data_IF_604865062049
#
_entry.id   IF_604865062049
#
_cell.length_a   1.000
_cell.length_b   1.000
_cell.length_c   1.000
_cell.angle_alpha   90.00
_cell.angle_beta   90.00
_cell.angle_gamma   90.00
#
_symmetry.space_group_name_H-M   'P 1'
#
loop_
_entity.id
_entity.type
_entity.pdbx_description
1 polymer ?
#
# COMPACT_ATOMS: atom_id res chain seq x y z
N UNK A 1 -8.11 -9.05 16.79
CA UNK A 1 -8.03 -9.82 15.53
C UNK A 1 -9.55 -9.48 14.25
N UNK A 2 -10.72 -10.61 15.37
CA UNK A 2 -11.85 -10.63 14.48
C UNK A 2 -12.95 -9.35 14.91
N UNK A 3 -12.94 -8.31 15.40
CA UNK A 3 -13.15 -7.07 15.72
C UNK A 3 -12.67 -6.09 14.72
N UNK A 4 -11.11 -6.24 14.78
CA UNK A 4 -10.49 -5.29 14.15
C UNK A 4 -10.57 -5.86 12.20
N UNK A 5 -11.05 -6.82 12.07
CA UNK A 5 -11.50 -6.91 10.47
C UNK A 5 -13.03 -6.22 10.08
N UNK A 6 -13.83 -6.73 10.94
CA UNK A 6 -15.32 -6.30 10.81
C UNK A 6 -15.23 -4.34 10.94
N UNK A 7 -14.23 -4.28 11.86
CA UNK A 7 -14.10 -2.20 11.77
C UNK A 7 -13.48 -2.12 10.14
N UNK A 8 -11.95 -2.47 10.22
CA UNK A 8 -11.29 -2.28 8.66
C UNK A 8 -12.72 -2.59 7.45
N UNK A 9 -13.84 -3.70 7.52
CA UNK A 9 -14.93 -3.70 6.49
C UNK A 9 -15.80 -2.62 6.25
N UNK A 10 -15.82 -2.66 7.59
CA UNK A 10 -17.42 -0.98 7.56
C UNK A 10 -16.50 0.43 6.99
N UNK A 11 -14.93 -0.08 7.32
CA UNK A 11 -14.60 1.42 6.88
C UNK A 11 -13.99 1.64 5.77
N UNK A 12 -14.00 0.65 4.92
CA UNK A 12 -14.20 0.12 3.54
C UNK A 12 -15.48 0.44 2.51
N UNK A 13 -16.46 0.05 3.36
CA UNK A 13 -17.73 0.52 2.81
C UNK A 13 -17.91 1.88 3.05
N UNK A 14 -18.10 2.78 3.66
CA UNK A 14 -17.63 3.58 4.66
C UNK A 14 -17.15 4.43 3.40
N UNK A 15 -16.27 4.47 3.26
CA UNK A 15 -14.76 5.02 2.23
C UNK A 15 -15.59 4.88 0.89
N UNK A 16 -15.86 3.70 0.26
CA UNK A 16 -16.38 3.75 -1.02
C UNK A 16 -17.90 4.14 -0.95
N UNK A 17 -18.43 4.65 -0.16
CA UNK A 17 -20.55 5.69 -0.28
C UNK A 17 -19.62 6.90 -0.42
N UNK A 18 -18.45 7.22 0.32
CA UNK A 18 -18.01 8.40 0.74
C UNK A 18 -16.67 9.30 -0.87
N UNK A 19 -16.59 8.24 -1.53
CA UNK A 19 -15.47 8.10 -2.76
C UNK A 19 -16.20 8.29 -4.01
N UNK A 20 -17.45 8.00 -4.13
CA UNK A 20 -18.08 8.07 -5.89
C UNK A 20 -18.43 9.62 -5.92
N UNK A 21 -19.49 9.86 -5.07
CA UNK A 21 -20.09 11.52 -4.68
C UNK A 21 -19.09 12.42 -4.58
N UNK A 22 -17.78 12.14 -4.19
CA UNK A 22 -16.71 13.33 -4.11
C UNK A 22 -15.91 12.92 -5.55
N UNK A 23 -15.59 12.18 -6.74
CA UNK A 23 -15.06 11.90 -7.22
C UNK A 23 -16.02 12.29 -8.35
N UNK A 24 -17.49 12.65 -8.29
CA UNK A 24 -18.30 12.85 -9.18
C UNK A 24 -18.18 14.66 -9.13
N UNK A 25 -18.50 15.49 -7.81
CA UNK A 25 -18.21 16.68 -7.55
C UNK A 25 -16.87 16.77 -8.19
N UNK A 26 -15.57 16.43 -8.12
CA UNK A 26 -14.51 16.92 -8.53
C UNK A 26 -14.86 16.85 -9.88
N UNK A 27 -15.11 16.07 -10.79
CA UNK A 27 -15.14 15.96 -12.63
C UNK A 27 -15.74 16.57 -12.74
N UNK A 28 -17.10 17.33 -11.87
CA UNK A 28 -18.00 18.24 -12.42
C UNK A 28 -17.71 19.77 -12.10
N UNK A 29 -16.52 19.80 -10.88
CA UNK A 29 -16.00 21.14 -10.72
C UNK A 29 -14.75 21.30 -9.89
N UNK A 30 -13.83 21.12 -10.68
CA UNK A 30 -12.82 21.35 -10.27
C UNK A 30 -11.53 22.12 -9.50
N UNK A 31 -11.94 22.12 -8.24
CA UNK A 31 -11.62 23.24 -7.02
C UNK A 31 -10.69 22.88 -6.29
N UNK A 32 -9.82 23.58 -5.49
CA UNK A 32 -9.29 23.64 -4.66
C UNK A 32 -9.24 22.30 -3.20
N UNK A 33 -11.10 22.74 -2.93
CA UNK A 33 -11.31 22.27 -1.76
C UNK A 33 -11.64 20.92 -2.29
N UNK A 34 -12.35 20.72 -3.82
CA UNK A 34 -12.58 19.31 -3.92
C UNK A 34 -11.02 18.68 -3.74
N UNK A 35 -10.49 18.78 -4.50
CA UNK A 35 -8.75 18.01 -4.80
C UNK A 35 -8.53 18.01 -3.48
N UNK A 36 -7.87 19.14 -2.10
CA UNK A 36 -8.35 18.22 -1.17
C UNK A 36 -9.18 17.39 0.11
N UNK A 37 -10.40 17.53 -0.46
CA UNK A 37 -10.72 16.45 -0.13
C UNK A 37 -10.80 15.09 -0.81
N UNK A 38 -10.51 14.95 -2.05
CA UNK A 38 -10.23 13.27 -2.70
C UNK A 38 -9.01 12.99 -2.46
N UNK A 39 -7.67 13.90 -2.43
CA UNK A 39 -6.82 13.51 -1.36
C UNK A 39 -6.74 12.99 -0.21
N UNK A 40 -7.65 13.62 0.87
CA UNK A 40 -7.77 13.20 2.29
C UNK A 40 -8.44 11.81 1.84
N UNK A 41 -9.32 11.64 1.32
CA UNK A 41 -9.72 10.62 0.46
C UNK A 41 -8.76 9.42 0.15
N UNK A 42 -8.15 9.77 -0.39
CA UNK A 42 -6.90 8.72 -1.32
C UNK A 42 -5.74 8.38 0.17
N UNK A 43 -5.87 9.03 1.07
CA UNK A 43 -5.05 8.91 2.51
C UNK A 43 -5.45 7.98 2.96
N UNK A 44 -6.69 8.20 3.53
CA UNK A 44 -7.34 7.11 4.23
C UNK A 44 -7.92 6.01 3.36
N UNK A 45 -7.89 5.84 2.43
CA UNK A 45 -7.82 4.50 1.68
C UNK A 45 -6.52 3.95 1.42
N UNK A 46 -5.45 4.54 1.03
CA UNK A 46 -4.15 4.22 1.25
C UNK A 46 -3.51 3.16 2.35
N UNK A 47 -4.13 4.18 3.88
CA UNK A 47 -3.74 3.53 5.04
C UNK A 47 -4.62 2.50 5.35
N UNK A 48 -5.98 2.56 5.35
CA UNK A 48 -6.83 1.23 5.39
C UNK A 48 -6.00 0.44 4.42
N UNK A 49 -5.82 0.02 3.28
CA UNK A 49 -5.52 -0.80 2.15
C UNK A 49 -3.86 -1.60 2.93
N UNK A 50 -3.62 -0.40 3.68
CA UNK A 50 -1.96 -1.46 4.49
C UNK A 50 -2.43 -2.01 5.15
N UNK A 51 -3.69 -1.53 6.02
CA UNK A 51 -3.88 -2.28 7.58
C UNK A 51 -4.76 -3.66 6.89
N UNK A 52 -4.94 -3.78 5.70
CA UNK A 52 -5.39 -4.77 5.47
C UNK A 52 -4.89 -5.71 4.42
N UNK A 53 -3.74 -5.35 3.98
CA UNK A 53 -2.83 -6.06 3.36
C UNK A 53 -1.54 -6.62 4.61
N UNK A 54 -1.57 -6.02 5.40
CA UNK A 54 -0.74 -6.26 6.60
C UNK A 54 -1.37 -7.58 7.58
N UNK A 55 -3.01 -8.03 7.33
CA UNK A 55 -3.63 -8.37 8.28
C UNK A 55 -4.12 -10.00 7.65
N UNK A 56 -3.88 -9.50 6.04
CA UNK A 56 -3.71 -10.42 5.20
C UNK A 56 -2.44 -11.28 4.93
N UNK A 57 -1.33 -10.29 5.29
CA UNK A 57 -0.47 -11.69 5.27
C UNK A 57 0.01 -12.45 6.45
N UNK A 58 -0.43 -11.77 7.49
CA UNK A 58 -0.15 -12.40 8.79
C UNK A 58 -0.91 -13.54 9.27
N UNK A 59 -2.30 -13.59 8.33
CA UNK A 59 -3.11 -15.12 8.38
C UNK A 59 -2.60 -16.10 7.30
N UNK A 60 -2.11 -15.33 6.07
CA UNK A 60 -1.24 -16.04 5.30
C UNK A 60 -0.50 -17.08 5.65
N UNK A 61 0.29 -16.20 6.77
CA UNK A 61 1.77 -16.68 7.39
C UNK A 61 1.10 -18.01 8.07
N UNK A 62 -0.12 -17.16 8.91
CA UNK A 62 -0.86 -18.42 10.08
C UNK A 62 -1.00 -19.66 9.31
N UNK A 63 -2.05 -20.08 7.73
CA UNK A 63 -2.00 -20.97 7.56
C UNK A 63 -1.26 -21.55 7.10
N UNK A 64 -0.06 -21.34 6.61
CA UNK A 64 1.69 -21.92 6.11
C UNK A 64 2.26 -22.86 7.02
N UNK A 65 2.22 -22.14 8.45
CA UNK A 65 2.55 -23.49 9.80
C UNK A 65 1.59 -24.14 10.41
N UNK A 66 1.63 -25.48 9.84
CA UNK A 66 0.21 -26.25 10.85
C UNK A 66 0.83 -26.73 12.09
N UNK A 67 2.05 -26.06 12.76
CA UNK A 67 2.46 -26.05 13.81
C UNK A 67 1.88 -25.00 15.21
N UNK A 68 2.14 -23.72 14.10
CA UNK A 68 1.46 -22.50 14.94
C UNK A 68 0.26 -22.35 14.68
N UNK A 69 -0.46 -23.30 13.96
CA UNK A 69 -2.02 -23.66 13.78
C UNK A 69 -2.52 -24.82 15.14
N UNK A 70 -1.40 -25.05 15.48
CA UNK A 70 -1.50 -26.56 16.35
C UNK A 70 -1.29 -25.65 17.93
N UNK A 71 -0.75 -25.00 18.03
CA UNK A 71 -0.37 -23.39 19.45
C UNK A 71 -1.93 -23.49 19.37
N UNK A 72 -2.54 -22.88 18.54
CA UNK A 72 -4.18 -22.36 19.28
C UNK A 72 -4.86 -22.57 19.72
N UNK A 73 -4.93 -23.95 19.84
CA UNK A 73 -5.93 -25.33 20.76
C UNK A 73 -5.73 -24.88 22.11
N UNK A 74 -5.29 -24.12 22.57
CA UNK A 74 -5.04 -23.78 24.14
C UNK A 74 -5.97 -24.20 25.20
N UNK A 75 -7.50 -24.70 25.14
CA UNK A 75 -8.14 -25.04 25.64
C UNK A 75 -8.02 -27.08 26.14
N UNK A 76 -7.27 -27.81 25.01
CA UNK A 76 -6.42 -28.75 25.19
C UNK A 76 -5.41 -28.81 25.86
N UNK A 77 -4.71 -27.92 25.58
CA UNK A 77 -3.03 -27.37 26.25
C UNK A 77 -3.45 -27.20 27.44
N UNK A 78 -4.26 -26.67 27.93
CA UNK A 78 -4.32 -26.45 29.44
C UNK A 78 -5.39 -27.32 29.95
N UNK A 79 -6.04 -28.13 29.51
CA UNK A 79 -6.36 -29.21 30.46
C UNK A 79 -5.73 -30.39 30.20
N UNK A 80 -4.74 -30.65 29.48
CA UNK A 80 -3.06 -31.45 29.24
C UNK A 80 -2.23 -31.05 30.53
N UNK A 81 -2.36 -29.56 30.84
CA UNK A 81 -1.31 -28.90 32.02
C UNK A 81 -2.18 -29.41 33.09
N UNK A 82 -3.15 -29.20 33.22
CA UNK A 82 -4.23 -29.43 34.29
C UNK A 82 -4.31 -30.62 34.92
N UNK A 83 -4.32 -31.58 34.02
CA UNK A 83 -4.32 -33.11 34.92
C UNK A 83 -2.88 -33.60 34.93
N UNK A 84 -1.63 -32.92 34.51
CA UNK A 84 -0.43 -33.15 34.77
C UNK A 84 -0.29 -32.89 35.98
N UNK A 85 -0.26 -31.75 36.30
CA UNK A 85 -0.08 -31.14 37.90
C UNK A 85 -0.92 -31.99 38.63
N UNK A 86 -2.11 -32.65 38.38
CA UNK A 86 -2.81 -33.43 39.40
C UNK A 86 -2.19 -35.26 39.54
N UNK A 87 -1.27 -35.29 38.45
CA UNK A 87 -0.76 -36.76 38.27
C UNK A 87 0.88 -36.84 39.39
N UNK A 88 1.25 -35.57 39.88
CA UNK A 88 2.51 -35.67 40.09
C UNK A 88 2.74 -36.55 41.87
N UNK A 89 1.07 -36.65 42.59
CA UNK A 89 1.36 -36.73 44.12
C UNK A 89 0.62 -37.92 43.99
N UNK A 90 0.66 -39.22 43.50
CA UNK A 90 0.50 -40.24 43.98
C UNK A 90 1.64 -41.30 43.83
N UNK A 91 2.99 -40.95 43.53
CA UNK A 91 4.30 -41.79 43.40
C UNK A 91 5.32 -41.79 44.55
N UNK A 92 4.96 -41.66 45.99
CA UNK A 92 5.72 -41.60 46.79
C UNK A 92 5.12 -41.88 48.17
N UNK A 93 4.81 -43.59 47.87
CA UNK A 93 4.28 -44.15 48.97
C UNK A 93 5.00 -45.67 49.07
N UNK A 94 6.13 -46.14 50.56
CA UNK A 94 6.44 -47.07 51.00
C UNK A 94 7.43 -48.14 50.51
N UNK A 95 8.73 -48.18 50.77
CA UNK A 95 9.11 -49.01 51.57
C UNK A 95 10.05 -48.60 52.37
N UNK A 96 10.03 -49.20 53.66
CA UNK A 96 11.15 -49.10 54.94
C UNK A 96 11.38 -50.37 55.54
N UNK A 97 12.26 -51.00 55.70
CA UNK A 97 12.63 -51.53 56.47
C UNK A 97 13.98 -52.35 55.77
N UNK A 98 15.45 -52.94 56.53
CA UNK A 98 15.85 -52.63 57.86
C UNK A 98 17.70 -52.51 57.86
N UNK A 99 18.04 -52.57 58.90
CA UNK A 99 19.57 -53.11 59.43
C UNK A 99 20.77 -52.57 58.68
N UNK A 100 21.33 -51.65 59.23
CA UNK A 100 22.58 -50.91 59.94
C UNK A 100 23.74 -51.60 58.95
N UNK A 101 24.40 -50.51 59.06
CA UNK A 101 26.17 -50.07 59.55
C UNK A 101 26.99 -51.07 58.86
N UNK A 102 28.26 -50.57 58.31
CA UNK A 102 29.91 -50.74 58.26
C UNK A 102 30.94 -51.31 57.26
N UNK A 103 32.03 -50.46 57.00
CA UNK A 103 33.23 -50.24 56.68
C UNK A 103 33.36 -51.73 55.71
N UNK A 104 34.14 -51.19 54.25
CA UNK A 104 35.36 -50.64 54.64
C UNK A 104 35.82 -50.63 53.01
N UNK A 105 36.83 -49.39 52.55
CA UNK A 105 37.92 -48.67 51.74
C UNK A 105 37.96 -49.54 50.48
N UNK A 106 38.83 -49.49 49.55
CA UNK A 106 38.61 -49.06 47.97
C UNK A 106 40.49 -49.78 47.57
N UNK A 107 41.13 -50.44 46.96
CA UNK A 107 42.05 -50.64 46.64
C UNK A 107 42.09 -51.27 45.15
N UNK A 108 42.83 -50.95 44.14
CA UNK A 108 43.38 -50.85 42.87
C UNK A 108 44.44 -51.47 42.83
N UNK A 109 45.27 -52.21 42.63
CA UNK A 109 45.27 -52.00 40.54
C UNK A 109 45.64 -52.94 39.52
N UNK A 110 45.33 -52.19 38.30
CA UNK A 110 45.87 -52.51 37.17
C UNK A 110 46.24 -54.19 36.61
N UNK A 111 45.55 -55.06 35.50
CA UNK A 111 46.24 -55.34 34.81
C UNK A 111 45.30 -55.85 33.47
N UNK A 112 44.65 -55.58 32.68
CA UNK A 112 44.81 -55.66 30.93
C UNK A 112 45.51 -56.93 30.35
N UNK A 113 45.66 -57.46 29.43
CA UNK A 113 44.41 -57.49 28.63
C UNK A 113 43.78 -59.09 27.58
N UNK A 114 43.21 -59.32 26.66
CA UNK A 114 42.20 -59.70 26.36
C UNK A 114 41.52 -61.04 25.89
N UNK A 115 40.89 -61.29 25.39
CA UNK A 115 40.53 -62.28 24.54
C UNK A 115 40.39 -63.84 25.02
N UNK A 116 39.23 -64.75 25.46
CA UNK A 116 38.60 -65.32 23.95
C UNK A 116 37.20 -65.81 24.69
N UNK A 117 36.02 -65.10 24.08
CA UNK A 117 34.82 -65.64 23.91
C UNK A 117 34.29 -67.00 24.29
N UNK A 118 33.81 -67.51 24.79
CA UNK A 118 32.47 -68.78 24.70
C UNK A 118 31.36 -68.62 25.44
N UNK A 119 30.09 -68.95 25.37
CA UNK A 119 28.93 -68.80 25.31
C UNK A 119 28.09 -69.93 26.61
N UNK A 120 27.74 -69.87 27.59
CA UNK A 120 26.09 -70.19 27.66
C UNK A 120 25.28 -69.61 28.27
N UNK A 121 24.51 -69.14 27.81
CA UNK A 121 22.60 -69.45 28.02
C UNK A 121 22.07 -69.32 29.58
N UNK A 122 20.98 -68.52 29.88
CA UNK A 122 20.34 -68.57 30.43
C UNK A 122 19.66 -66.79 30.58
N UNK A 123 19.13 -66.33 29.75
CA UNK A 123 17.40 -65.86 29.71
C UNK A 123 16.58 -65.68 30.82
N UNK A 124 16.03 -64.32 31.24
CA UNK A 124 15.11 -63.73 31.44
C UNK A 124 14.55 -62.81 30.71
N UNK A 125 13.82 -62.78 30.11
CA UNK A 125 12.62 -62.09 29.61
C UNK A 125 12.02 -60.61 30.47
N UNK A 126 12.16 -59.63 29.71
CA UNK A 126 11.95 -58.48 29.92
C UNK A 126 11.40 -57.35 28.94
N UNK A 127 10.88 -57.73 28.15
CA UNK A 127 10.96 -56.88 26.81
C UNK A 127 10.17 -55.58 27.25
N UNK A 128 10.72 -54.21 27.69
CA UNK A 128 9.47 -53.40 27.92
C UNK A 128 10.02 -52.29 26.04
N UNK A 129 9.40 -52.96 25.70
CA UNK A 129 9.24 -51.88 24.54
C UNK A 129 8.11 -51.06 24.69
N UNK A 130 8.69 -49.94 24.54
CA UNK A 130 7.55 -48.55 25.23
C UNK A 130 7.40 -47.93 23.64
N UNK A 131 6.99 -48.42 22.70
CA UNK A 131 6.07 -47.85 21.83
C UNK A 131 4.60 -47.98 21.81
N UNK A 132 3.92 -47.35 21.76
CA UNK A 132 2.55 -46.90 21.21
C UNK A 132 2.01 -46.56 22.55
N UNK A 133 1.22 -45.37 23.40
CA UNK A 133 0.39 -44.81 23.35
C UNK A 133 0.02 -43.01 22.82
N UNK A 134 0.35 -43.30 21.43
CA UNK A 134 0.05 -42.14 20.49
C UNK A 134 -0.68 -41.82 19.49
N UNK A 135 -1.18 -43.30 19.23
CA UNK A 135 -1.55 -43.09 17.95
C UNK A 135 -2.99 -42.56 17.84
N UNK A 136 -4.08 -42.17 18.81
CA UNK A 136 -4.91 -41.94 18.96
C UNK A 136 -5.02 -40.32 19.43
N UNK A 137 -4.02 -39.43 19.32
CA UNK A 137 -3.92 -38.24 19.46
C UNK A 137 -3.64 -37.46 17.87
N UNK A 138 -2.45 -38.16 17.35
CA UNK A 138 -2.57 -37.39 16.03
C UNK A 138 -3.46 -37.07 15.02
N UNK A 139 -4.91 -37.96 15.35
CA UNK A 139 -5.83 -38.30 14.64
C UNK A 139 -6.66 -36.94 14.90
N UNK A 140 -6.74 -36.63 16.11
CA UNK A 140 -7.96 -35.49 17.02
C UNK A 140 -7.06 -34.01 16.84
N UNK A 141 -5.70 -33.84 16.89
CA UNK A 141 -5.16 -33.04 16.48
C UNK A 141 -4.62 -32.43 14.85
N UNK A 142 -5.14 -33.46 13.97
CA UNK A 142 -5.14 -33.13 12.88
C UNK A 142 -6.74 -33.01 11.90
N UNK A 143 -7.63 -33.38 12.80
CA UNK A 143 -9.07 -32.82 12.58
C UNK A 143 -9.45 -31.97 13.03
N UNK A 144 -9.42 -31.34 14.29
CA UNK A 144 -9.13 -29.55 14.82
C UNK A 144 -8.34 -29.01 14.00
N UNK A 145 -6.97 -29.05 13.23
CA UNK A 145 -6.34 -28.42 12.59
C UNK A 145 -7.57 -27.84 11.48
N UNK A 146 -7.82 -28.97 10.93
CA UNK A 146 -8.31 -28.83 9.25
C UNK A 146 -9.58 -27.90 9.93
N UNK A 147 -10.49 -28.09 10.80
CA UNK A 147 -11.38 -27.06 11.52
C UNK A 147 -11.27 -25.56 11.84
N UNK A 148 -10.07 -25.49 12.16
CA UNK A 148 -9.38 -24.31 11.98
C UNK A 148 -8.78 -23.71 10.76
N UNK A 149 -8.15 -24.16 9.76
CA UNK A 149 -7.89 -24.16 8.34
C UNK A 149 -9.46 -23.83 7.64
N UNK A 150 -10.50 -24.06 7.88
CA UNK A 150 -11.60 -24.09 7.07
C UNK A 150 -11.92 -22.77 7.83
N UNK A 151 -12.06 -22.06 9.04
CA UNK A 151 -12.37 -21.02 9.50
C UNK A 151 -11.44 -20.00 8.92
N UNK A 152 -10.02 -20.17 9.30
CA UNK A 152 -9.25 -19.04 8.37
C UNK A 152 -9.46 -18.83 6.86
N UNK A 153 -9.83 -19.60 5.98
CA UNK A 153 -9.41 -19.76 4.92
C UNK A 153 -11.01 -18.89 4.57
N UNK A 154 -12.52 -19.13 5.32
CA UNK A 154 -13.74 -18.28 4.99
C UNK A 154 -13.24 -16.81 5.49
N UNK A 155 -12.25 -16.61 6.69
CA UNK A 155 -12.23 -15.45 6.67
C UNK A 155 -10.81 -14.60 5.57
N UNK A 156 -9.87 -15.30 4.91
CA UNK A 156 -9.12 -15.29 4.10
C UNK A 156 -10.07 -14.91 2.76
N UNK A 157 -10.89 -15.29 2.41
CA UNK A 157 -11.90 -14.62 1.24
C UNK A 157 -12.39 -13.44 1.71
N UNK A 158 -12.63 -13.69 2.96
CA UNK A 158 -13.63 -12.16 3.09
C UNK A 158 -12.19 -10.92 3.11
N UNK A 159 -11.46 -10.81 3.62
CA UNK A 159 -10.51 -9.77 3.70
C UNK A 159 -9.90 -9.94 2.53
N UNK A 160 -9.67 -10.79 1.43
CA UNK A 160 -9.25 -10.70 0.28
C UNK A 160 -9.94 -10.00 -0.94
N UNK A 161 -11.66 -10.13 -0.42
CA UNK A 161 -12.57 -9.18 -0.88
C UNK A 161 -12.85 -7.69 -1.01
N UNK A 162 -12.24 -7.61 0.89
CA UNK A 162 -11.66 -6.16 1.21
C UNK A 162 -10.84 -5.37 0.22
N UNK A 163 -10.01 -6.10 0.37
CA UNK A 163 -8.92 -5.89 -0.65
C UNK A 163 -8.90 -5.35 -1.75
N UNK A 164 -9.36 -6.21 -2.12
CA UNK A 164 -10.26 -6.31 -4.13
C UNK A 164 -10.90 -5.13 -4.02
N UNK A 165 -12.28 -4.78 -3.17
CA UNK A 165 -12.56 -3.78 -3.33
C UNK A 165 -11.58 -2.01 -3.16
N UNK A 166 -11.04 -1.90 -2.16
CA UNK A 166 -10.23 -1.21 -1.87
C UNK A 166 -9.16 -0.67 -3.00
N UNK A 167 -8.53 -1.79 -3.69
CA UNK A 167 -7.79 -1.57 -4.68
C UNK A 167 -8.72 -1.17 -5.79
N UNK A 168 -9.90 -1.87 -6.40
CA UNK A 168 -10.73 -1.16 -7.55
C UNK A 168 -11.00 0.18 -7.03
N UNK A 169 -11.35 0.84 -5.82
CA UNK A 169 -11.75 2.02 -5.50
C UNK A 169 -10.61 3.18 -5.61
N UNK A 170 -9.13 2.67 -5.37
CA UNK A 170 -7.93 3.30 -5.57
C UNK A 170 -7.65 3.40 -7.02
N UNK A 171 -7.80 2.54 -7.86
CA UNK A 171 -7.56 2.45 -9.02
C UNK A 171 -8.76 3.87 -9.79
N UNK A 172 -10.19 3.66 -9.63
CA UNK A 172 -11.03 4.44 -9.98
C UNK A 172 -10.16 6.15 -9.60
N UNK A 173 -10.04 6.21 -8.04
CA UNK A 173 -9.72 7.64 -7.58
C UNK A 173 -8.13 7.76 -8.94
N UNK A 174 -6.97 7.21 -9.02
CA UNK A 174 -6.42 6.96 -9.99
C UNK A 174 -6.22 7.60 -11.51
N UNK A 175 -7.36 7.06 -11.93
CA UNK A 175 -7.91 7.26 -12.93
C UNK A 175 -8.74 8.70 -13.28
N UNK A 176 -9.19 9.49 -11.87
CA UNK A 176 -9.79 10.38 -11.87
C UNK A 176 -8.92 11.50 -11.84
N UNK A 177 -8.13 11.28 -11.11
CA UNK A 177 -6.57 12.60 -10.81
C UNK A 177 -5.96 12.25 -12.51
N UNK A 178 -5.97 11.42 -13.25
CA UNK A 178 -5.29 11.43 -14.84
C UNK A 178 -6.13 12.08 -15.17
N UNK A 179 -7.58 11.82 -15.42
CA UNK A 179 -8.40 12.48 -15.99
C UNK A 179 -8.24 14.13 -15.68
N UNK A 180 -7.99 14.33 -14.39
CA UNK A 180 -8.34 15.87 -13.79
C UNK A 180 -6.66 16.63 -14.49
N UNK A 181 -5.60 15.63 -14.27
CA UNK A 181 -4.17 16.70 -14.63
C UNK A 181 -4.77 16.95 -16.07
N UNK A 182 -4.71 15.98 -17.15
CA UNK A 182 -5.17 16.20 -18.59
C UNK A 182 -6.42 17.25 -18.60
N UNK A 183 -7.63 17.59 -18.08
CA UNK A 183 -8.12 18.63 -17.88
C UNK A 183 -7.50 19.85 -17.21
N UNK A 184 -6.91 19.93 -16.47
CA UNK A 184 -5.84 21.28 -15.53
C UNK A 184 -5.16 21.45 -17.00
N UNK A 185 -3.98 20.70 -17.56
CA UNK A 185 -3.14 20.88 -18.72
C UNK A 185 -3.94 21.39 -19.95
N UNK A 186 -5.06 21.11 -19.91
CA UNK A 186 -5.47 21.62 -21.33
C UNK A 186 -6.34 22.91 -21.02
N UNK A 187 -6.60 23.40 -19.08
CA UNK A 187 -6.82 24.98 -19.31
C UNK A 187 -5.80 25.63 -19.40
N UNK A 188 -4.48 25.45 -18.68
CA UNK A 188 -2.73 25.54 -18.88
C UNK A 188 -2.60 26.33 -20.20
N UNK A 189 -3.34 25.06 -20.93
CA UNK A 189 -2.39 25.65 -22.67
C UNK A 189 -3.44 26.64 -23.22
N UNK A 190 -4.78 26.51 -22.90
CA UNK A 190 -5.70 27.58 -22.90
C UNK A 190 -5.38 28.79 -22.39
N UNK A 191 -4.57 28.99 -20.89
CA UNK A 191 -3.98 30.32 -20.36
C UNK A 191 -2.76 31.06 -21.11
N UNK A 192 -1.54 29.98 -21.82
CA UNK A 192 -0.82 30.07 -22.52
C UNK A 192 -1.09 30.92 -23.35
N UNK A 193 -2.11 30.47 -24.43
CA UNK A 193 -2.14 30.63 -25.44
C UNK A 193 -2.62 31.85 -25.46
N UNK A 194 -3.76 32.32 -24.58
CA UNK A 194 -4.13 34.03 -24.31
C UNK A 194 -2.99 34.50 -23.78
N UNK A 195 -2.14 34.59 -23.10
CA UNK A 195 -1.12 35.35 -22.47
C UNK A 195 -0.08 35.69 -23.85
N UNK A 196 -0.13 34.71 -25.10
CA UNK A 196 1.06 34.63 -26.12
C UNK A 196 -0.11 35.77 -27.15
N UNK A 197 -1.15 35.86 -27.18
CA UNK A 197 -2.12 36.62 -27.84
C UNK A 197 -1.92 37.64 -27.32
N UNK A 198 -2.14 38.04 -26.33
CA UNK A 198 -2.30 39.52 -25.54
C UNK A 198 -0.33 40.04 -25.52
N UNK A 199 0.38 39.29 -25.48
CA UNK A 199 2.08 39.75 -25.92
C UNK A 199 1.95 40.24 -26.84
N UNK A 200 1.40 39.65 -28.18
CA UNK A 200 1.33 39.97 -29.90
C UNK A 200 0.64 40.98 -29.89
N UNK A 201 -0.36 41.70 -29.45
CA UNK A 201 -1.19 42.66 -29.34
C UNK A 201 -0.51 43.89 -28.71
N UNK A 202 0.06 43.47 -27.65
CA UNK A 202 1.02 44.68 -26.65
C UNK A 202 2.16 45.10 -27.73
N UNK A 203 2.74 43.99 -27.90
CA UNK A 203 4.41 44.27 -29.09
C UNK A 203 3.62 44.88 -30.41
N UNK A 204 2.17 44.97 -30.98
CA UNK A 204 2.07 45.92 -31.74
C UNK A 204 1.63 46.98 -31.47
N UNK A 205 0.61 47.18 -30.55
CA UNK A 205 0.63 48.72 -29.71
C UNK A 205 1.72 49.08 -29.38
N UNK A 206 2.95 48.38 -28.82
CA UNK A 206 4.43 49.00 -28.50
C UNK A 206 4.81 49.91 -30.05
N UNK A 207 4.72 49.21 -30.99
CA UNK A 207 5.10 50.15 -32.34
C UNK A 207 4.29 51.16 -32.89
N UNK A 208 3.83 51.36 -32.66
CA UNK A 208 2.36 52.61 -32.58
C UNK A 208 2.88 53.34 -31.50
N UNK A 209 2.62 52.52 -30.50
CA UNK A 209 3.64 53.96 -29.38
C UNK A 209 5.32 54.56 -29.53
N UNK A 210 5.61 53.87 -30.49
CA UNK A 210 6.74 54.28 -30.52
C UNK A 210 6.98 55.60 -31.51
N UNK A 211 5.84 55.14 -32.78
CA UNK A 211 5.65 56.03 -33.31
C UNK A 211 4.74 57.90 -32.97
N UNK A 212 3.79 57.17 -32.15
CA UNK A 212 3.21 58.20 -31.64
C UNK A 212 4.38 59.28 -30.86
N UNK A 213 5.07 58.30 -30.01
CA UNK A 213 6.68 58.90 -29.34
C UNK A 213 7.20 59.73 -29.96
N UNK A 214 7.65 59.23 -31.10
CA UNK A 214 8.45 60.62 -31.89
C UNK A 214 7.86 61.64 -32.40
N UNK A 215 6.41 61.88 -32.74
CA UNK A 215 5.83 62.69 -33.03
C UNK A 215 5.16 63.62 -32.20
N UNK A 216 5.23 62.82 -30.67
CA UNK A 216 4.85 63.53 -29.76
C UNK A 216 6.10 64.67 -29.12
N UNK A 217 7.04 64.15 -29.72
CA UNK A 217 8.84 65.46 -29.05
C UNK A 217 8.75 66.96 -29.39
N UNK A 218 9.02 67.49 -28.59
CA UNK A 218 8.87 68.97 -28.46
C UNK A 218 10.10 69.46 -30.04
N UNK A 219 10.65 68.63 -30.53
CA UNK A 219 11.72 68.78 -31.71
C UNK A 219 11.57 69.28 -32.98
N UNK A 220 11.95 70.32 -33.84
CA UNK A 220 11.50 70.61 -34.91
C UNK A 220 11.96 69.70 -35.81
N UNK A 221 11.58 68.64 -36.76
CA UNK A 221 11.94 67.61 -37.35
C UNK A 221 11.54 68.24 -38.35
N UNK A 222 12.77 68.12 -39.91
CA UNK A 222 11.98 68.62 -41.31
C UNK A 222 11.10 67.62 -41.40
N UNK A 223 10.49 66.98 -41.31
CA UNK A 223 9.92 66.56 -41.72
C UNK A 223 7.87 66.41 -41.61
N UNK A 224 8.23 67.59 -40.44
CA UNK A 224 7.00 68.42 -40.30
C UNK A 224 6.61 69.78 -41.32
N UNK A 225 7.46 69.79 -42.27
CA UNK A 225 7.12 70.85 -43.30
C UNK A 225 6.86 70.25 -44.05
N UNK A 226 6.29 69.27 -44.49
CA UNK A 226 6.03 68.46 -45.69
C UNK A 226 4.24 68.37 -45.13
N UNK A 227 2.70 68.71 -45.57
CA UNK A 227 1.67 68.72 -45.59
C UNK A 227 1.05 67.17 -45.37
N UNK A 228 1.46 66.27 -46.44
CA UNK A 228 1.46 65.33 -45.99
C UNK A 228 2.39 64.01 -45.24
N UNK A 229 3.59 64.37 -45.25
CA UNK A 229 4.13 63.56 -44.11
C UNK A 229 3.22 62.87 -42.86
N UNK A 230 3.00 63.21 -42.56
CA UNK A 230 1.87 62.57 -40.88
C UNK A 230 0.93 61.42 -41.30
N UNK A 231 0.40 62.07 -42.81
CA UNK A 231 -0.22 60.72 -43.28
C UNK A 231 -0.15 59.64 -43.48
N UNK A 232 1.37 59.94 -44.45
CA UNK A 232 1.95 58.57 -45.42
C UNK A 232 2.19 57.89 -43.92
N UNK A 233 3.47 58.62 -42.70
CA UNK A 233 3.48 57.69 -41.80
C UNK A 233 2.75 56.88 -40.63
N UNK A 234 1.23 57.94 -40.23
CA UNK A 234 0.39 56.89 -40.19
C UNK A 234 -0.35 55.79 -40.79
N UNK A 235 0.02 55.85 -42.13
CA UNK A 235 -0.71 54.89 -43.09
C UNK A 235 0.30 53.87 -43.20
N UNK A 236 1.69 53.90 -43.06
CA UNK A 236 2.84 53.18 -43.08
C UNK A 236 2.33 52.24 -41.53
N UNK A 237 2.20 52.67 -41.00
CA UNK A 237 2.91 52.18 -39.62
C UNK A 237 1.21 51.76 -39.27
N UNK A 238 0.91 51.66 -39.76
CA UNK A 238 -0.83 51.39 -39.30
C UNK A 238 -1.08 49.69 -40.46
N UNK A 239 -0.82 50.08 -41.57
CA UNK A 239 -0.26 48.70 -42.63
C UNK A 239 0.94 48.02 -42.23
N UNK A 240 2.19 48.34 -41.73
CA UNK A 240 3.22 47.55 -41.00
C UNK A 240 2.58 46.81 -39.67
N UNK A 241 1.99 47.52 -39.21
CA UNK A 241 1.50 47.09 -38.02
C UNK A 241 0.21 45.91 -38.18
N UNK A 242 -0.85 46.28 -38.89
CA UNK A 242 -1.61 45.18 -39.53
C UNK A 242 -0.79 43.72 -40.22
N UNK A 243 -0.30 44.01 -40.43
CA UNK A 243 0.46 42.94 -41.68
C UNK A 243 1.49 42.27 -40.65
N UNK A 244 1.87 42.78 -39.40
CA UNK A 244 3.12 41.62 -38.26
C UNK A 244 1.75 41.50 -37.57
N UNK A 245 0.41 41.62 -37.09
CA UNK A 245 -0.32 40.85 -36.30
C UNK A 245 -1.36 40.11 -37.46
N UNK A 246 -1.75 39.86 -38.58
CA UNK A 246 -2.06 39.07 -39.47
C UNK A 246 -1.05 37.91 -39.95
N UNK A 247 0.08 38.17 -39.51
CA UNK A 247 1.46 37.41 -40.28
C UNK A 247 2.05 36.51 -38.61
N UNK A 248 1.19 37.59 -37.21
CA UNK A 248 1.45 36.20 -36.29
C UNK A 248 -0.12 35.50 -36.37
N UNK A 249 -1.04 35.78 -36.60
CA UNK A 249 -2.39 35.15 -36.31
C UNK A 249 -1.98 33.69 -37.52
N UNK A 250 -1.63 34.22 -38.63
CA UNK A 250 -1.77 33.16 -39.89
C UNK A 250 -0.45 32.06 -38.94
N UNK A 251 0.58 32.51 -38.84
CA UNK A 251 1.75 31.86 -37.81
C UNK A 251 0.67 30.47 -37.15
N UNK A 252 0.85 31.39 -36.33
CA UNK A 252 -0.52 30.72 -35.19
C UNK A 252 -1.60 29.81 -35.66
N UNK A 253 -1.75 30.03 -36.31
CA UNK A 253 -3.20 28.96 -36.96
C UNK A 253 -2.51 27.77 -37.67
N UNK A 254 -1.19 27.94 -38.95
CA UNK A 254 -0.79 27.05 -39.37
C UNK A 254 0.02 26.28 -38.51
N UNK A 255 0.56 26.59 -37.06
CA UNK A 255 1.26 25.64 -36.27
C UNK A 255 0.60 25.13 -35.79
N UNK A 256 -1.04 24.42 -35.43
CA UNK A 256 -1.58 23.45 -35.16
C UNK A 256 -1.93 23.22 -33.67
N UNK A 257 -1.72 24.69 -32.89
CA UNK A 257 -1.70 24.35 -31.13
C UNK A 257 -3.47 24.42 -30.94
N UNK A 258 -4.06 24.05 -31.81
CA UNK A 258 -5.50 23.56 -31.17
C UNK A 258 -5.63 22.26 -31.95
N UNK A 259 -5.60 21.46 -30.36
CA UNK A 259 -6.14 20.24 -30.72
C UNK A 259 -7.77 20.73 -30.46
N UNK A 260 -8.35 20.61 -32.12
CA UNK A 260 -10.09 20.80 -31.75
C UNK A 260 -10.57 20.05 -30.95
#
# INVERSE_FOLDING_TARGET
MFDDLGEMEMMAAELEIEAYPLLDELTSKISTLNLERVRRLKSRLVALTRRVQKVRDEIEQLMDDDGDMAEMYLTEKKRRMELSCYGDQSLLGYRSTDGALSLSAPVSPVSSPPESRRLEKSLSIARSRHESMRSSESGTETQSIEELEMLLEAYFVVIDSTLNKLTSLKEYIDDTEDFINIQLDNVRNQLIQFELLLTTATFVVAIFGVVAGIFGMNFEIPMFNEPNAFKWVLIITGVTGAVIFFAFLWFFKYRRLMPL
#
